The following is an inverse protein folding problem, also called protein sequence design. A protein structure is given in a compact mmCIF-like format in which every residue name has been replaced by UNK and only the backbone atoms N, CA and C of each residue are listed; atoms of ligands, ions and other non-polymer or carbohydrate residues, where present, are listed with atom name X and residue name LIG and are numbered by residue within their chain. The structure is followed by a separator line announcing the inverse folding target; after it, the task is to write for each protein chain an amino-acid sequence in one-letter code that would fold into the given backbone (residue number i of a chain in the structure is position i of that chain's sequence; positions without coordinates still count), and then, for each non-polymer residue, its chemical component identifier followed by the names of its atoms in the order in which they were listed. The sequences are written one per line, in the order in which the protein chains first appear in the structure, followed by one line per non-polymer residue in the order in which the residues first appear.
data_IF_116997569901
#
_entry.id   IF_116997569901
#
_cell.length_a   1.000
_cell.length_b   1.000
_cell.length_c   1.000
_cell.angle_alpha   90.00
_cell.angle_beta   90.00
_cell.angle_gamma   90.00
#
_symmetry.space_group_name_H-M   'P 1'
#
loop_
_entity.id
_entity.type
_entity.pdbx_description
1 polymer ?
#
# COMPACT_ATOMS: atom_id res chain seq x y z
N UNK A 1 -18.90 8.69 1.98
CA UNK A 1 -19.23 7.61 1.55
C UNK A 1 -19.05 7.61 -0.13
N UNK A 2 -18.15 6.77 -0.62
CA UNK A 2 -18.08 7.13 -2.02
C UNK A 2 -18.80 6.10 -2.80
N UNK A 3 -19.46 6.99 -3.56
CA UNK A 3 -20.43 6.58 -4.32
C UNK A 3 -20.39 5.45 -5.45
N UNK A 4 -19.58 5.89 -6.32
CA UNK A 4 -18.70 4.96 -7.37
C UNK A 4 -17.61 4.28 -7.18
N UNK A 5 -17.51 3.28 -6.97
CA UNK A 5 -16.27 2.27 -7.12
C UNK A 5 -15.58 1.50 -7.90
N UNK A 6 -15.74 1.92 -9.16
CA UNK A 6 -15.57 1.40 -10.75
C UNK A 6 -13.88 1.91 -10.46
N UNK A 7 -12.80 1.29 -10.76
CA UNK A 7 -11.85 1.46 -10.83
C UNK A 7 -11.44 2.37 -9.73
N UNK A 8 -11.70 2.03 -8.17
CA UNK A 8 -11.30 2.96 -7.35
C UNK A 8 -10.31 1.98 -6.78
N UNK A 9 -9.11 2.81 -6.23
CA UNK A 9 -7.57 2.72 -5.62
C UNK A 9 -7.27 3.31 -4.23
N UNK A 10 -7.10 2.33 -3.37
CA UNK A 10 -6.67 3.59 -2.17
C UNK A 10 -6.29 2.42 -1.19
N UNK A 11 -5.30 3.34 -0.38
CA UNK A 11 -4.80 2.63 0.79
C UNK A 11 -4.71 3.50 2.25
N UNK A 12 -4.76 2.98 3.22
CA UNK A 12 -4.46 3.64 4.84
C UNK A 12 -4.65 2.81 5.60
N UNK A 13 -4.74 3.33 7.32
CA UNK A 13 -4.99 2.59 8.33
C UNK A 13 -6.21 2.52 8.73
N UNK A 14 -6.99 1.30 8.98
CA UNK A 14 -8.28 1.44 9.87
C UNK A 14 -8.20 2.35 10.72
N UNK A 15 -9.36 2.48 11.24
CA UNK A 15 -9.65 3.71 12.22
C UNK A 15 -9.29 3.34 13.80
N UNK A 16 -8.64 3.96 14.20
CA UNK A 16 -8.01 3.40 15.67
C UNK A 16 -6.85 2.69 15.28
N UNK A 17 -6.12 3.07 14.26
CA UNK A 17 -4.60 2.22 13.82
C UNK A 17 -5.24 0.91 14.43
N UNK A 18 -6.12 0.31 14.09
CA UNK A 18 -6.24 -1.18 14.35
C UNK A 18 -6.78 -2.23 13.36
N UNK A 19 -5.59 -2.21 11.74
CA UNK A 19 -4.92 -2.76 10.81
C UNK A 19 -5.06 -2.03 9.80
N UNK A 20 -4.82 -2.37 8.69
CA UNK A 20 -4.75 -1.89 7.63
C UNK A 20 -6.20 -1.80 6.54
N UNK A 21 -6.08 -0.79 5.41
CA UNK A 21 -6.90 -0.65 4.65
C UNK A 21 -6.38 -1.12 3.06
N UNK A 22 -6.83 -2.00 1.82
CA UNK A 22 -6.76 -1.91 0.84
C UNK A 22 -7.72 -1.73 -0.44
N UNK A 23 -8.11 -0.95 -1.02
CA UNK A 23 -8.72 -0.80 -1.87
C UNK A 23 -8.05 -1.24 -3.62
N UNK A 24 -8.65 -2.55 -4.02
CA UNK A 24 -8.24 -2.90 -5.67
C UNK A 24 -9.22 -2.42 -6.35
N UNK A 25 -9.17 -1.96 -7.54
CA UNK A 25 -10.58 -1.59 -8.48
C UNK A 25 -11.61 -2.07 -8.03
N UNK A 26 -11.81 -1.24 -7.29
CA UNK A 26 -13.21 -1.10 -5.88
C UNK A 26 -13.71 -2.25 -5.33
N UNK A 27 -12.92 -3.10 -5.05
CA UNK A 27 -12.45 -4.14 -3.41
C UNK A 27 -12.05 -3.74 -2.55
N UNK A 28 -12.79 -3.41 -1.48
CA UNK A 28 -12.18 -2.85 -0.22
C UNK A 28 -11.56 -4.28 0.49
N UNK A 29 -10.45 -4.43 1.54
CA UNK A 29 -10.32 -5.35 2.09
C UNK A 29 -9.58 -4.60 3.43
N UNK A 30 -9.70 -5.53 4.13
CA UNK A 30 -9.10 -5.24 5.71
C UNK A 30 -8.71 -5.86 6.01
N UNK A 31 -7.48 -5.65 7.15
CA UNK A 31 -6.85 -6.79 7.83
C UNK A 31 -6.49 -6.01 9.29
N UNK A 32 -7.01 -7.29 10.11
CA UNK A 32 -6.56 -7.11 11.60
C UNK A 32 -5.70 -8.00 11.96
N UNK A 33 -5.14 -7.71 13.48
CA UNK A 33 -4.10 -8.68 14.05
C UNK A 33 -5.10 -10.16 14.79
N UNK A 34 -4.98 -11.04 14.78
CA UNK A 34 -5.00 -12.29 15.45
C UNK A 34 -4.13 -12.44 16.12
N UNK A 35 -2.68 -12.21 15.92
CA UNK A 35 -1.72 -13.16 16.96
C UNK A 35 -0.34 -12.43 15.80
N UNK A 36 0.74 -13.16 16.83
CA UNK A 36 1.93 -12.75 15.74
C UNK A 36 2.15 -13.65 14.77
N UNK A 37 1.38 -14.46 14.25
CA UNK A 37 1.51 -15.41 13.41
C UNK A 37 0.66 -15.30 12.09
N UNK A 38 -0.66 -14.51 12.57
CA UNK A 38 -2.18 -14.83 12.23
C UNK A 38 -2.68 -13.51 11.74
N UNK A 39 -3.37 -13.25 10.79
CA UNK A 39 -4.13 -12.17 10.56
C UNK A 39 -5.49 -12.47 10.15
N UNK A 40 -6.65 -11.75 10.04
CA UNK A 40 -7.91 -11.52 9.25
C UNK A 40 -7.65 -10.59 8.18
N UNK A 41 -7.96 -11.02 7.16
CA UNK A 41 -8.13 -10.12 6.02
C UNK A 41 -9.52 -10.54 5.51
N UNK A 42 -10.38 -9.21 5.38
CA UNK A 42 -11.74 -9.65 5.02
C UNK A 42 -12.21 -8.31 3.71
N UNK A 43 -12.90 -8.93 3.32
CA UNK A 43 -13.68 -8.17 1.80
C UNK A 43 -14.91 -7.35 2.91
N UNK A 44 -14.69 -5.45 2.98
CA UNK A 44 -15.69 -5.03 3.59
C UNK A 44 -15.83 -3.81 3.15
N UNK A 45 -17.22 -2.98 3.13
CA UNK A 45 -16.96 -1.65 2.39
C UNK A 45 -17.54 -0.93 3.67
N UNK A 46 -18.02 -1.09 4.38
CA UNK A 46 -18.38 -0.08 5.70
C UNK A 46 -16.42 -0.42 6.56
N UNK A 47 -15.74 0.53 6.46
CA UNK A 47 -14.42 1.02 7.28
C UNK A 47 -14.60 2.48 7.03
N UNK A 48 -13.84 2.70 8.48
CA UNK A 48 -13.41 4.32 8.77
C UNK A 48 -12.02 4.50 8.81
N UNK A 49 -11.33 5.35 8.18
CA UNK A 49 -9.75 5.60 8.06
C UNK A 49 -9.92 7.17 8.76
N UNK A 50 -8.27 6.51 9.70
CA UNK A 50 -8.06 8.44 10.17
C UNK A 50 -7.72 9.17 9.06
N UNK A 51 -6.67 8.47 8.42
CA UNK A 51 -6.44 9.32 6.98
C UNK A 51 -6.18 7.96 5.68
N UNK A 52 -6.52 8.12 4.53
CA UNK A 52 -6.50 7.57 3.10
C UNK A 52 -6.37 8.44 2.51
N UNK A 53 -5.60 8.00 1.45
CA UNK A 53 -5.21 8.19 -0.41
C UNK A 53 -5.80 7.23 -0.83
N UNK A 54 -6.66 7.66 -1.90
CA UNK A 54 -7.53 6.90 -2.90
C UNK A 54 -7.65 8.00 -4.06
N UNK A 55 -7.59 7.10 -4.93
CA UNK A 55 -8.25 8.09 -7.03
C UNK A 55 -9.02 6.80 -7.63
N UNK A 56 -9.38 7.60 -8.61
CA UNK A 56 -10.14 6.53 -9.67
C UNK A 56 -9.35 6.51 -10.67
N UNK A 57 -8.39 5.47 -11.15
CA UNK A 57 -7.64 4.80 -12.06
C UNK A 57 -8.56 3.94 -13.23
N UNK A 58 -8.95 3.82 -14.03
CA UNK A 58 -9.34 3.56 -15.08
C UNK A 58 -8.86 2.77 -16.31
N UNK A 59 -7.61 3.22 -16.11
CA UNK A 59 -6.48 2.53 -17.59
C UNK A 59 -5.11 2.25 -16.59
N UNK A 60 -4.58 1.44 -16.94
CA UNK A 60 -3.43 1.24 -16.94
C UNK A 60 -2.35 0.95 -17.58
N UNK A 61 -1.13 1.07 -17.40
CA UNK A 61 0.22 1.30 -18.64
C UNK A 61 0.81 -0.15 -17.82
N UNK A 62 0.72 -1.13 -18.42
CA UNK A 62 1.29 -2.66 -17.68
C UNK A 62 3.13 -2.51 -18.27
N UNK A 63 4.10 -2.22 -17.55
CA UNK A 63 5.26 -2.60 -17.75
C UNK A 63 6.02 -4.36 -17.36
N UNK A 64 7.16 -4.73 -17.66
CA UNK A 64 7.36 -5.39 -16.65
C UNK A 64 8.88 -4.48 -16.49
N UNK A 65 8.83 -4.78 -14.79
CA UNK A 65 9.56 -4.45 -13.83
C UNK A 65 10.89 -4.86 -14.00
N UNK A 66 12.58 -3.51 -14.77
CA UNK A 66 13.18 -4.44 -14.44
C UNK A 66 14.02 -5.55 -13.75
N UNK A 67 14.67 -6.75 -13.78
CA UNK A 67 14.88 -7.23 -13.22
C UNK A 67 15.96 -6.89 -11.96
N UNK A 68 17.05 -5.80 -12.20
CA UNK A 68 17.61 -5.10 -11.00
C UNK A 68 17.08 -4.70 -9.91
N UNK A 69 15.74 -4.49 -10.35
CA UNK A 69 14.74 -3.32 -9.23
C UNK A 69 14.29 -4.72 -8.25
N UNK A 70 15.30 -4.92 -7.37
CA UNK A 70 14.53 -6.16 -6.25
C UNK A 70 14.54 -5.68 -4.96
N UNK A 71 14.46 -3.99 -4.56
CA UNK A 71 14.14 -3.70 -3.29
C UNK A 71 13.14 -2.13 -3.25
N UNK A 72 12.77 -2.09 -2.35
CA UNK A 72 12.09 -0.98 -2.26
C UNK A 72 12.86 0.88 -2.38
N UNK A 73 13.86 0.35 -2.27
CA UNK A 73 15.04 1.49 -2.18
C UNK A 73 15.60 1.90 -3.96
N UNK A 74 15.97 0.49 -4.80
CA UNK A 74 15.72 0.39 -5.95
C UNK A 74 14.43 0.70 -6.64
N UNK A 75 13.54 0.40 -6.20
CA UNK A 75 11.95 0.43 -6.74
C UNK A 75 11.98 2.66 -6.79
N UNK A 76 12.17 2.65 -5.40
CA UNK A 76 11.78 4.50 -5.35
C UNK A 76 13.00 5.31 -6.33
N UNK A 77 14.19 4.57 -6.65
CA UNK A 77 15.10 5.27 -7.50
C UNK A 77 14.72 4.89 -8.98
N UNK A 78 13.48 3.81 -9.08
CA UNK A 78 13.39 3.53 -10.50
C UNK A 78 12.39 4.55 -10.97
N UNK A 79 11.19 5.06 -9.68
CA UNK A 79 10.44 6.20 -10.12
C UNK A 79 10.56 7.02 -9.91
N UNK A 80 11.72 7.92 -9.29
CA UNK A 80 11.88 9.15 -9.36
C UNK A 80 12.40 9.40 -10.84
N UNK A 81 13.11 8.60 -11.04
CA UNK A 81 14.33 8.65 -12.58
C UNK A 81 13.53 8.64 -13.48
N UNK A 82 13.14 7.32 -13.88
CA UNK A 82 12.34 6.80 -14.93
C UNK A 82 10.75 7.16 -15.19
N UNK A 83 10.14 8.00 -13.92
CA UNK A 83 8.45 8.04 -14.71
C UNK A 83 8.85 9.58 -14.02
N UNK A 84 8.86 10.43 -14.73
CA UNK A 84 8.54 11.90 -15.19
C UNK A 84 8.04 12.14 -15.61
N UNK A 85 7.20 11.75 -16.38
CA UNK A 85 6.26 11.55 -17.03
C UNK A 85 4.67 11.78 -16.38
N UNK A 86 4.68 11.03 -15.38
CA UNK A 86 4.05 11.22 -14.24
C UNK A 86 3.55 12.48 -13.10
N UNK A 87 2.88 13.31 -13.39
CA UNK A 87 2.65 14.74 -11.91
C UNK A 87 2.66 13.56 -10.58
N UNK A 88 3.42 14.17 -10.30
CA UNK A 88 3.57 13.58 -8.24
C UNK A 88 2.53 14.21 -8.21
N UNK A 89 1.58 13.56 -6.69
CA UNK A 89 1.78 12.30 -6.41
C UNK A 89 1.45 11.57 -7.27
N UNK A 90 1.49 10.33 -7.41
CA UNK A 90 0.46 9.09 -8.09
C UNK A 90 1.00 7.70 -7.39
N UNK A 91 -0.15 7.29 -7.62
CA UNK A 91 -0.93 5.28 -7.48
C UNK A 91 0.14 4.81 -8.74
N UNK A 92 0.71 3.41 -7.97
CA UNK A 92 1.45 2.57 -9.23
C UNK A 92 1.01 1.45 -8.50
N UNK A 93 1.04 -0.08 -9.06
CA UNK A 93 0.78 -1.15 -9.06
C UNK A 93 1.53 -1.68 -9.39
N UNK A 94 2.30 -3.08 -8.35
CA UNK A 94 2.84 -4.08 -8.63
C UNK A 94 2.18 -5.59 -8.64
N UNK A 95 2.15 -6.60 -9.29
CA UNK A 95 1.86 -8.01 -9.37
C UNK A 95 2.70 -8.73 -9.96
N UNK A 96 2.75 -10.09 -8.92
CA UNK A 96 4.22 -10.88 -9.26
C UNK A 96 4.49 -11.90 -7.80
N UNK A 97 5.59 -12.20 -7.91
CA UNK A 97 6.50 -12.87 -6.85
C UNK A 97 7.18 -12.12 -5.97
N UNK A 98 7.12 -12.32 -4.63
CA UNK A 98 8.64 -11.54 -3.63
C UNK A 98 8.65 -12.69 -2.92
N UNK A 99 10.00 -12.57 -3.28
CA UNK A 99 10.76 -13.69 -2.94
C UNK A 99 10.69 -13.28 -1.31
N UNK A 100 10.91 -12.50 -0.94
CA UNK A 100 10.82 -12.07 0.62
C UNK A 100 10.02 -10.84 0.64
N UNK A 101 8.72 -10.66 1.56
CA UNK A 101 8.18 -9.27 2.07
C UNK A 101 8.35 -9.32 3.47
N UNK A 102 8.34 -8.23 4.29
CA UNK A 102 8.24 -8.07 5.79
C UNK A 102 7.11 -7.32 5.40
N UNK A 103 5.91 -7.26 6.01
CA UNK A 103 4.40 -6.56 6.07
C UNK A 103 4.01 -6.13 7.53
N UNK A 104 3.75 -5.02 8.26
CA UNK A 104 3.33 -4.90 9.27
C UNK A 104 1.38 -4.37 9.60
N UNK A 105 1.04 -5.02 10.43
CA UNK A 105 -0.32 -4.18 10.58
C UNK A 105 -0.23 -3.54 12.35
N UNK A 106 -0.97 -1.88 12.22
CA UNK A 106 -1.49 -1.32 13.26
C UNK A 106 -1.55 -1.71 14.40
N UNK A 107 -1.70 -2.04 15.39
CA UNK A 107 -2.75 -2.77 16.11
C UNK A 107 -2.41 -1.99 17.82
N UNK A 108 -2.98 -1.01 17.56
CA UNK A 108 -2.84 -0.23 18.71
C UNK A 108 -4.23 -0.49 19.96
N UNK A 109 -4.18 -0.63 21.12
CA UNK A 109 -5.13 -0.56 21.68
C UNK A 109 -6.21 0.38 21.92
N UNK A 110 -8.20 -0.43 22.46
CA UNK A 110 -8.60 0.39 21.99
C UNK A 110 -8.91 1.91 22.63
N UNK A 111 -8.73 2.93 22.13
CA UNK A 111 -8.56 4.77 22.43
C UNK A 111 -7.57 5.07 23.05
N UNK A 112 -6.79 4.62 22.49
CA UNK A 112 -5.36 5.29 22.48
C UNK A 112 -5.27 6.71 21.77
N UNK A 113 -4.90 7.56 22.04
CA UNK A 113 -5.10 8.86 21.28
C UNK A 113 -3.20 8.92 21.48
N UNK A 114 -2.86 9.36 20.07
CA UNK A 114 -1.82 9.37 18.90
C UNK A 114 -1.35 10.39 18.93
N UNK A 115 -0.11 10.98 19.15
CA UNK A 115 0.32 12.08 19.24
C UNK A 115 2.06 12.41 18.36
N UNK A 116 2.46 11.41 17.88
CA UNK A 116 3.21 11.10 17.09
C UNK A 116 3.19 10.00 16.07
N UNK A 117 3.88 10.09 14.57
CA UNK A 117 4.05 8.70 14.12
C UNK A 117 4.30 7.32 15.09
N UNK A 118 5.93 7.83 15.51
CA UNK A 118 5.98 6.49 16.53
C UNK A 118 5.24 6.14 17.51
N UNK A 119 4.40 6.71 18.12
CA UNK A 119 3.44 6.43 19.20
C UNK A 119 2.31 5.26 18.08
N UNK A 120 2.25 6.17 16.49
CA UNK A 120 0.93 5.12 16.23
C UNK A 120 1.35 3.64 15.74
N UNK A 121 2.77 3.54 15.64
CA UNK A 121 3.18 2.14 15.60
C UNK A 121 3.98 1.22 17.15
N UNK A 122 3.52 2.36 17.69
CA UNK A 122 3.27 1.02 19.17
C UNK A 122 2.41 0.05 19.41
N UNK A 123 2.89 -1.30 19.37
CA UNK A 123 1.81 -2.73 19.45
C UNK A 123 1.70 -2.98 17.62
N UNK A 124 2.08 -2.19 16.45
CA UNK A 124 2.73 -3.38 15.66
C UNK A 124 2.87 -4.59 15.38
N UNK A 125 2.75 -5.26 14.41
CA UNK A 125 2.59 -6.68 15.30
C UNK A 125 3.18 -6.86 13.07
N UNK A 126 4.41 -7.49 12.97
CA UNK A 126 5.29 -8.01 11.50
C UNK A 126 4.90 -9.51 11.21
N UNK A 127 4.68 -9.70 10.17
CA UNK A 127 4.56 -10.69 9.26
C UNK A 127 5.98 -10.91 8.14
N UNK A 128 6.45 -11.47 8.34
CA UNK A 128 7.68 -11.85 7.35
C UNK A 128 7.20 -13.28 5.73
N UNK A 129 6.92 -13.14 4.44
CA UNK A 129 6.39 -13.92 4.13
C UNK A 129 7.53 -14.57 2.68
N UNK A 130 7.74 -15.41 2.58
CA UNK A 130 8.29 -15.99 1.80
C UNK A 130 7.70 -16.76 0.40
N UNK A 131 8.52 -16.49 -0.74
CA UNK A 131 7.90 -16.89 -2.26
C UNK A 131 6.32 -16.74 -2.65
N UNK A 132 6.23 -15.54 -2.68
CA UNK A 132 4.18 -14.69 -2.18
C UNK A 132 4.19 -14.48 -3.73
N UNK A 133 3.17 -15.11 -4.53
CA UNK A 133 2.32 -14.13 -5.48
C UNK A 133 1.66 -13.22 -4.67
N UNK A 134 1.50 -12.33 -4.84
CA UNK A 134 0.95 -11.16 -4.70
C UNK A 134 0.61 -9.62 -4.93
N UNK A 135 -0.40 -9.01 -5.19
CA UNK A 135 -0.38 -7.73 -5.56
C UNK A 135 -0.21 -6.22 -4.68
N UNK A 136 0.47 -5.57 -5.15
CA UNK A 136 0.66 -4.66 -4.33
C UNK A 136 -0.15 -3.37 -4.89
N UNK A 137 -0.22 -2.35 -3.90
CA UNK A 137 -0.62 -0.84 -4.50
C UNK A 137 0.04 0.32 -3.78
N UNK A 138 0.62 0.87 -4.46
CA UNK A 138 1.79 1.53 -4.23
C UNK A 138 1.49 3.64 -4.59
N UNK A 139 1.68 4.36 -3.28
CA UNK A 139 1.50 5.67 -3.38
C UNK A 139 3.27 6.45 -3.63
N UNK A 140 3.27 7.41 -4.45
CA UNK A 140 4.51 7.58 -4.75
C UNK A 140 4.78 9.62 -4.47
N UNK A 141 5.08 10.04 -3.66
CA UNK A 141 5.48 11.51 -2.93
C UNK A 141 7.02 11.76 -2.74
N UNK A 142 6.95 12.87 -3.55
CA UNK A 142 8.54 13.58 -3.22
C UNK A 142 8.00 14.38 -2.39
N UNK A 143 6.71 14.97 -1.78
CA UNK A 143 6.31 16.40 -0.99
C UNK A 143 5.46 15.86 0.19
N UNK A 144 5.17 14.81 0.92
CA UNK A 144 4.30 14.15 1.43
C UNK A 144 5.38 13.34 2.60
N UNK A 145 6.46 13.37 2.71
CA UNK A 145 7.43 12.65 3.55
C UNK A 145 6.81 12.56 5.10
N UNK A 146 6.42 11.68 5.90
CA UNK A 146 6.30 12.08 7.18
C UNK A 146 4.71 12.10 7.59
N UNK A 147 3.94 12.51 6.40
CA UNK A 147 2.68 12.84 5.91
C UNK A 147 1.85 11.57 5.46
N UNK A 148 2.52 11.39 4.48
CA UNK A 148 1.56 9.70 3.83
C UNK A 148 2.38 8.40 3.31
N UNK A 149 4.00 8.93 3.77
CA UNK A 149 5.12 8.40 3.28
C UNK A 149 5.81 8.23 4.88
N UNK A 150 6.85 7.35 5.07
CA UNK A 150 7.70 7.36 6.12
C UNK A 150 8.76 8.55 5.92
N UNK A 151 9.43 9.10 7.04
CA UNK A 151 9.92 9.93 6.65
C UNK A 151 11.35 9.79 6.04
N UNK A 152 12.02 8.94 5.57
CA UNK A 152 12.80 8.13 5.01
C UNK A 152 12.86 7.87 3.67
N UNK A 153 11.25 7.75 3.34
CA UNK A 153 11.03 6.98 1.68
C UNK A 153 10.01 7.80 1.01
N UNK A 154 9.98 7.77 -0.19
CA UNK A 154 8.62 8.38 -0.75
C UNK A 154 7.58 7.37 -1.41
N UNK A 155 7.24 6.28 -0.87
CA UNK A 155 6.83 5.21 -0.85
C UNK A 155 5.88 5.26 0.26
N UNK A 156 4.67 5.13 0.04
CA UNK A 156 3.87 4.14 0.75
C UNK A 156 3.00 3.49 0.31
N UNK A 157 3.23 1.51 0.40
CA UNK A 157 2.76 0.96 -0.14
C UNK A 157 1.67 -0.41 1.10
N UNK A 158 0.96 -1.01 0.76
CA UNK A 158 -0.07 -1.98 1.09
C UNK A 158 0.25 -3.29 -0.07
N UNK A 159 0.71 -4.60 0.76
CA UNK A 159 0.68 -5.86 -0.11
C UNK A 159 -0.72 -6.60 0.16
N UNK A 160 -0.98 -7.30 -0.56
CA UNK A 160 -2.47 -8.10 -0.63
C UNK A 160 -1.31 -9.66 -0.82
N UNK A 161 -1.49 -11.26 -0.46
CA UNK A 161 -1.65 -12.12 -1.02
C UNK A 161 -2.21 -12.35 -1.88
N UNK A 162 -2.28 -13.14 -2.94
CA UNK A 162 -3.33 -13.27 -3.66
C UNK A 162 -3.85 -14.62 -3.65
N UNK A 163 -4.18 -14.93 -2.73
CA UNK A 163 -4.67 -16.08 -1.53
C UNK A 163 -5.92 -15.12 -0.31
N UNK A 164 -5.40 -14.01 -0.24
CA UNK A 164 -5.89 -13.17 0.62
C UNK A 164 -6.00 -13.47 1.83
N UNK A 165 -4.84 -14.31 2.40
CA UNK A 165 -4.43 -14.11 3.62
C UNK A 165 -3.72 -13.53 4.88
N UNK A 166 -2.85 -12.76 4.22
CA UNK A 166 -1.86 -12.03 4.17
C UNK A 166 -2.31 -10.39 3.54
N UNK A 167 -2.55 -8.93 4.04
CA UNK A 167 -2.28 -7.76 3.79
C UNK A 167 -1.93 -6.86 4.72
N UNK A 168 -0.91 -5.83 4.38
CA UNK A 168 -0.65 -5.16 5.74
C UNK A 168 0.46 -4.10 4.75
N UNK A 169 0.68 -3.23 5.40
CA UNK A 169 1.52 -1.91 5.22
C UNK A 169 3.20 -2.86 4.59
N UNK A 170 3.74 -2.25 3.61
CA UNK A 170 4.97 -3.43 3.05
C UNK A 170 6.40 -3.04 3.92
N UNK A 171 7.05 -3.17 4.63
CA UNK A 171 8.10 -2.29 5.04
C UNK A 171 9.68 -2.47 4.52
N UNK A 172 9.30 -3.75 3.96
CA UNK A 172 10.78 -4.54 3.15
C UNK A 172 9.89 -5.36 2.44
N UNK A 173 10.86 -5.89 1.06
CA UNK A 173 10.81 -6.65 -0.25
C UNK A 173 11.81 -7.00 -0.62
N UNK A 174 11.99 -7.83 -1.13
CA UNK A 174 12.92 -8.59 -2.68
C UNK A 174 12.09 -8.78 -3.70
N UNK A 175 11.73 -8.23 -4.57
CA UNK A 175 11.40 -9.25 -5.87
C UNK A 175 11.56 -10.00 -6.14
N UNK A 176 11.05 -11.19 -6.93
CA UNK A 176 11.60 -12.37 -7.52
C UNK A 176 11.84 -11.79 -8.99
N UNK A 177 12.89 -12.00 -9.43
CA UNK A 177 13.32 -11.38 -10.95
C UNK A 177 13.25 -12.08 -11.99
N UNK A 178 12.19 -11.42 -12.67
CA UNK A 178 11.54 -11.76 -14.25
C UNK A 178 10.08 -12.44 -13.87
N UNK A 179 9.83 -11.77 -12.68
CA UNK A 179 8.11 -12.60 -12.44
C UNK A 179 7.58 -10.92 -12.28
N UNK A 180 7.88 -9.83 -11.79
CA UNK A 180 7.08 -8.62 -11.58
C UNK A 180 6.64 -7.73 -12.57
N UNK A 181 5.30 -7.42 -12.54
CA UNK A 181 4.86 -6.01 -13.56
C UNK A 181 4.48 -5.21 -12.64
N UNK A 182 4.81 -4.15 -13.27
CA UNK A 182 4.64 -2.31 -12.50
C UNK A 182 3.40 -1.90 -13.74
N UNK A 183 2.70 -1.67 -13.00
CA UNK A 183 1.61 -0.66 -13.64
C UNK A 183 1.54 1.08 -13.65
N UNK A 184 1.05 1.35 -13.98
CA UNK A 184 1.25 3.18 -13.65
C UNK A 184 -0.09 3.91 -14.57
N UNK A 185 -0.48 4.89 -14.21
CA UNK A 185 -1.71 5.29 -14.35
C UNK A 185 -1.99 5.98 -15.71
N UNK A 186 -2.71 5.83 -16.71
CA UNK A 186 -2.44 6.25 -18.09
C UNK A 186 -3.17 7.59 -18.16
N UNK A 187 -3.63 7.84 -17.48
CA UNK A 187 -4.90 9.47 -17.13
C UNK A 187 -4.08 10.30 -16.09
N UNK A 188 -3.72 11.04 -16.69
CA UNK A 188 -2.68 12.36 -16.03
C UNK A 188 -4.08 13.53 -15.20
N UNK A 189 -5.35 13.16 -15.44
CA UNK A 189 -6.54 14.29 -14.76
C UNK A 189 -7.34 13.15 -13.70
N UNK A 190 -6.60 12.48 -13.03
CA UNK A 190 -6.87 11.38 -11.73
C UNK A 190 -6.51 12.10 -10.32
N UNK A 191 -7.31 12.58 -10.14
CA UNK A 191 -7.28 13.92 -8.88
C UNK A 191 -7.00 12.81 -7.81
N UNK A 192 -5.71 12.39 -7.23
CA UNK A 192 -5.49 11.98 -6.09
C UNK A 192 -5.74 12.64 -4.84
N UNK A 193 -7.15 12.12 -4.28
CA UNK A 193 -7.93 12.70 -2.75
C UNK A 193 -7.15 12.05 -1.86
N UNK A 194 -6.64 12.83 -1.10
CA UNK A 194 -6.44 12.83 0.63
C UNK A 194 -7.51 13.02 1.49
N UNK A 195 -7.81 12.54 2.50
CA UNK A 195 -8.91 12.31 3.57
C UNK A 195 -8.50 12.48 5.05
N UNK A 196 -8.17 13.40 5.62
CA UNK A 196 -8.00 13.34 7.40
C UNK A 196 -9.77 13.48 7.38
N UNK A 197 -9.95 12.93 8.83
CA UNK A 197 -11.06 12.97 9.85
C UNK A 197 -10.63 12.90 10.69
#
# INVERSE_FOLDING_TARGET
TLSNKDHLYGLGPVQYLRGEILILDGVAYTSTVIDSISMRVEETYKVKAPFFGYAHLPFWLEQKLPDSIQTLGALQDYLDIHIDFLPRPFFFRLSGIAAQATIHLVNLPAGTVVHSPDEAHQGQVDYTLYDIPCDILGFFSTTHQGIFTHHDTFLHMHLITRDKKYMGHLDRVVFKPGTMSLFLPMNLNSSLIMSSY
#
